data_IF_303370082412
#
_entry.id   IF_303370082412
#
_cell.length_a   1.000
_cell.length_b   1.000
_cell.length_c   1.000
_cell.angle_alpha   90.00
_cell.angle_beta   90.00
_cell.angle_gamma   90.00
#
_symmetry.space_group_name_H-M   'P 1'
#
loop_
_entity.id
_entity.type
_entity.pdbx_description
1 polymer ?
#
# COMPACT_ATOMS: atom_id res chain seq x y z
N UNK A 1 -27.42 5.46 15.78
CA UNK A 1 -26.49 4.25 15.38
C UNK A 1 -25.76 4.94 14.58
N UNK A 2 -24.59 5.46 14.51
CA UNK A 2 -23.48 6.23 13.73
C UNK A 2 -22.57 5.65 12.63
N UNK A 3 -23.05 5.49 11.56
CA UNK A 3 -22.25 5.00 10.63
C UNK A 3 -20.62 5.70 10.77
N UNK A 4 -19.85 4.92 11.44
CA UNK A 4 -18.81 4.87 11.12
C UNK A 4 -18.14 5.27 10.20
N UNK A 5 -17.74 6.50 9.53
CA UNK A 5 -16.73 6.60 8.20
C UNK A 5 -15.83 6.27 8.01
N UNK A 6 -15.44 4.91 7.06
CA UNK A 6 -14.66 3.67 6.87
C UNK A 6 -13.38 4.85 6.29
N UNK A 7 -11.97 4.58 6.28
CA UNK A 7 -11.23 4.92 5.65
C UNK A 7 -11.45 5.05 4.24
N UNK A 8 -11.19 5.83 3.02
CA UNK A 8 -11.62 5.34 1.56
C UNK A 8 -10.11 5.68 0.74
N UNK A 9 -10.00 4.05 0.32
CA UNK A 9 -8.76 4.59 -0.51
C UNK A 9 -9.15 5.16 -2.01
N UNK A 10 -8.04 6.06 -2.19
CA UNK A 10 -8.00 6.48 -3.20
C UNK A 10 -7.06 6.03 -4.53
N UNK A 11 -7.34 4.90 -5.08
CA UNK A 11 -6.47 4.33 -6.18
C UNK A 11 -6.22 5.54 -7.60
N UNK A 12 -5.03 6.41 -7.41
CA UNK A 12 -5.20 6.86 -8.01
C UNK A 12 -5.18 7.31 -9.53
N UNK A 13 -6.16 6.36 -9.98
CA UNK A 13 -7.20 6.40 -11.34
C UNK A 13 -7.89 7.39 -10.88
N UNK A 14 -8.37 8.31 -10.60
CA UNK A 14 -9.44 9.55 -10.36
C UNK A 14 -9.02 10.28 -11.66
N UNK A 15 -9.84 10.35 -12.65
CA UNK A 15 -9.62 11.97 -13.90
C UNK A 15 -9.00 13.07 -12.97
N UNK A 16 -9.70 13.62 -11.73
CA UNK A 16 -8.86 15.04 -11.29
C UNK A 16 -7.62 14.64 -10.93
N UNK A 17 -6.32 13.64 -10.84
CA UNK A 17 -4.87 13.29 -11.01
C UNK A 17 -4.57 14.06 -12.34
N UNK A 18 -5.07 13.92 -13.00
CA UNK A 18 -4.72 14.39 -14.34
C UNK A 18 -4.69 15.91 -14.83
N UNK A 19 -5.20 16.67 -13.66
CA UNK A 19 -5.68 18.16 -13.80
C UNK A 19 -4.11 19.21 -13.84
N UNK A 20 -2.95 18.15 -13.28
CA UNK A 20 -1.87 19.35 -13.11
C UNK A 20 -0.86 19.01 -13.80
N UNK A 21 -0.52 18.90 -14.99
CA UNK A 21 0.64 18.37 -16.11
C UNK A 21 0.06 19.17 -17.67
N UNK A 22 -0.24 20.71 -17.09
CA UNK A 22 -0.25 22.19 -18.21
C UNK A 22 0.69 22.52 -18.45
N UNK A 23 1.59 22.54 -19.78
CA UNK A 23 2.15 23.71 -20.59
C UNK A 23 3.39 23.84 -20.45
N UNK A 24 4.26 23.29 -21.21
CA UNK A 24 5.88 24.10 -21.60
C UNK A 24 6.40 23.56 -22.62
N UNK A 25 6.59 24.99 -23.81
CA UNK A 25 7.34 24.43 -25.18
C UNK A 25 8.38 24.43 -25.05
N UNK A 26 8.43 23.55 -26.56
CA UNK A 26 10.28 23.20 -27.35
C UNK A 26 11.07 24.42 -26.82
N UNK A 27 12.63 23.89 -26.46
CA UNK A 27 14.07 24.31 -26.88
C UNK A 27 14.81 23.22 -27.24
N UNK A 28 15.34 23.50 -28.77
CA UNK A 28 17.04 23.03 -29.02
C UNK A 28 18.11 22.59 -27.66
N UNK A 29 18.97 22.00 -27.87
CA UNK A 29 19.94 21.70 -26.97
C UNK A 29 21.28 22.58 -26.77
N UNK A 30 21.76 23.01 -25.72
CA UNK A 30 22.74 23.42 -25.16
C UNK A 30 23.86 22.67 -24.07
N UNK A 31 25.25 23.00 -23.75
CA UNK A 31 25.75 22.13 -22.96
C UNK A 31 25.72 22.59 -21.32
N UNK A 32 25.71 21.41 -20.65
CA UNK A 32 26.40 21.99 -19.30
C UNK A 32 26.37 22.63 -18.22
N UNK A 33 25.48 21.95 -17.29
CA UNK A 33 25.97 22.02 -16.09
C UNK A 33 25.62 21.33 -14.64
N UNK A 34 26.39 20.54 -13.97
CA UNK A 34 26.06 19.62 -13.33
C UNK A 34 25.36 20.37 -11.84
N UNK A 35 23.83 20.61 -11.93
CA UNK A 35 22.89 21.26 -11.08
C UNK A 35 22.38 20.37 -10.07
N UNK A 36 22.57 20.39 -8.38
CA UNK A 36 21.93 19.59 -8.14
C UNK A 36 20.33 19.87 -7.84
N UNK A 37 20.00 18.51 -8.13
CA UNK A 37 18.01 18.25 -8.04
C UNK A 37 17.95 17.99 -6.65
N UNK A 38 17.26 18.82 -6.03
CA UNK A 38 16.22 18.61 -4.89
C UNK A 38 15.79 17.14 -4.99
N UNK A 39 15.70 16.74 -3.92
CA UNK A 39 15.18 14.92 -3.50
C UNK A 39 14.27 15.11 -4.03
N UNK A 40 13.43 14.33 -4.65
CA UNK A 40 11.80 14.29 -5.12
C UNK A 40 10.90 14.39 -3.38
N UNK A 41 9.48 14.90 -3.70
CA UNK A 41 9.52 15.02 -2.60
C UNK A 41 8.38 13.90 -1.67
N UNK A 42 8.99 13.16 -0.76
CA UNK A 42 8.89 11.85 0.10
C UNK A 42 7.02 11.54 0.02
N UNK A 43 7.00 10.23 -0.13
CA UNK A 43 5.65 9.96 0.07
C UNK A 43 5.21 10.47 1.68
N UNK A 44 4.63 11.11 2.42
CA UNK A 44 3.96 11.51 3.35
C UNK A 44 2.68 10.24 3.62
N UNK A 45 3.52 9.24 4.26
CA UNK A 45 2.84 7.69 4.87
C UNK A 45 3.85 7.79 6.25
N UNK A 46 4.70 7.33 5.52
CA UNK A 46 5.91 7.02 6.93
C UNK A 46 5.59 8.15 8.15
N UNK A 47 4.94 7.47 8.94
CA UNK A 47 4.74 7.85 10.36
C UNK A 47 3.80 8.40 10.78
N UNK A 48 2.53 7.68 11.01
CA UNK A 48 1.61 8.40 11.96
C UNK A 48 0.53 6.83 12.44
N UNK A 49 0.69 5.94 12.33
CA UNK A 49 -0.06 4.71 13.06
C UNK A 49 0.41 4.04 14.00
N UNK A 50 -0.53 4.14 15.50
CA UNK A 50 -0.45 3.39 16.23
C UNK A 50 -0.73 1.77 16.07
N UNK A 51 -1.35 1.79 15.06
CA UNK A 51 -2.45 0.71 14.58
C UNK A 51 -0.79 -0.61 14.00
N UNK A 52 0.20 -0.41 14.31
CA UNK A 52 1.23 -1.81 14.07
C UNK A 52 1.40 -1.89 15.41
N UNK A 53 0.87 -2.56 16.32
CA UNK A 53 0.98 -2.88 17.39
C UNK A 53 0.98 -4.46 17.33
N UNK A 54 0.45 -5.12 16.61
CA UNK A 54 0.25 -6.70 17.04
C UNK A 54 1.53 -7.57 16.61
N UNK A 55 1.92 -7.21 15.38
CA UNK A 55 3.64 -7.56 15.52
C UNK A 55 4.65 -6.97 15.96
N UNK A 56 4.60 -5.78 16.83
CA UNK A 56 5.21 -4.94 17.73
C UNK A 56 4.77 -5.50 19.20
N UNK A 57 4.13 -5.87 19.56
CA UNK A 57 3.64 -6.66 20.91
C UNK A 57 4.24 -8.24 20.80
N UNK A 58 4.14 -8.87 19.75
CA UNK A 58 4.74 -10.21 19.23
C UNK A 58 6.22 -10.37 19.87
N UNK A 59 6.93 -8.77 19.35
CA UNK A 59 8.20 -8.92 19.40
C UNK A 59 8.65 -8.54 21.06
N UNK A 60 7.54 -7.82 21.56
CA UNK A 60 8.08 -6.77 22.85
C UNK A 60 8.06 -8.11 23.78
N UNK A 61 6.79 -9.03 23.92
CA UNK A 61 6.71 -10.55 24.74
C UNK A 61 7.99 -11.25 24.60
N UNK A 62 9.00 -11.75 23.33
CA UNK A 62 9.74 -11.89 23.68
C UNK A 62 11.01 -11.58 23.84
N UNK A 63 10.74 -9.85 24.50
CA UNK A 63 12.30 -8.88 25.33
C UNK A 63 11.51 -8.83 26.42
N UNK A 64 10.00 -8.77 27.07
CA UNK A 64 9.81 -8.73 28.61
C UNK A 64 9.77 -9.63 29.09
N UNK A 65 10.70 -10.00 29.52
CA UNK A 65 10.85 -11.03 30.80
C UNK A 65 10.43 -10.61 32.21
N UNK A 66 9.54 -10.67 32.86
CA UNK A 66 9.24 -10.24 34.08
C UNK A 66 10.38 -10.41 35.33
N UNK A 67 11.56 -10.95 34.92
CA UNK A 67 12.55 -10.96 35.33
C UNK A 67 13.87 -9.97 35.08
N UNK A 68 13.43 -9.31 34.14
CA UNK A 68 14.59 -8.87 33.23
C UNK A 68 14.04 -7.07 34.19
N UNK A 69 15.55 -6.62 34.06
CA UNK A 69 15.32 -5.32 34.67
C UNK A 69 14.80 -4.39 33.58
N UNK A 70 14.38 -3.50 34.10
CA UNK A 70 13.89 -2.17 33.36
C UNK A 70 15.40 -1.64 32.23
N UNK A 71 16.53 -1.74 33.01
CA UNK A 71 17.40 -1.15 32.14
C UNK A 71 18.22 -2.73 31.08
N UNK A 72 17.76 -3.81 30.70
CA UNK A 72 18.33 -4.79 30.07
C UNK A 72 17.15 -4.44 29.05
N UNK A 73 15.59 -4.37 29.39
CA UNK A 73 14.36 -4.00 28.31
C UNK A 73 14.99 -2.58 27.03
N UNK A 74 15.45 -1.94 27.68
CA UNK A 74 15.58 -0.31 27.51
C UNK A 74 17.00 -0.82 26.13
N UNK A 75 17.89 -1.27 26.82
CA UNK A 75 18.87 -2.02 25.51
C UNK A 75 18.61 -2.70 24.75
N UNK A 76 17.70 -3.89 25.46
CA UNK A 76 16.90 -4.64 23.85
C UNK A 76 16.27 -3.93 23.28
N UNK A 77 15.28 -2.80 23.20
CA UNK A 77 14.79 -2.53 22.92
C UNK A 77 15.25 -1.00 21.70
N UNK A 78 16.49 -0.59 22.36
CA UNK A 78 17.60 0.04 21.25
C UNK A 78 17.75 -0.54 20.38
N UNK A 79 18.49 -2.15 20.80
CA UNK A 79 19.20 -2.75 19.32
C UNK A 79 17.98 -3.14 18.77
N UNK A 80 16.56 -3.40 18.93
CA UNK A 80 15.72 -3.72 17.99
C UNK A 80 15.47 -1.99 17.24
N UNK A 81 15.68 -1.17 17.52
CA UNK A 81 15.65 -0.10 17.44
C UNK A 81 15.97 0.21 16.03
N UNK A 82 17.50 0.09 16.05
CA UNK A 82 18.72 0.38 15.40
C UNK A 82 18.49 -0.95 14.35
N UNK A 83 18.14 -2.29 14.54
CA UNK A 83 18.02 -3.34 13.23
C UNK A 83 16.87 -2.82 12.58
N UNK A 84 15.45 -1.92 12.91
CA UNK A 84 14.24 -1.44 11.95
C UNK A 84 15.23 -0.55 11.32
N UNK A 85 15.55 0.25 11.92
CA UNK A 85 16.56 1.62 11.21
C UNK A 85 17.08 0.79 9.70
N UNK A 86 18.11 0.65 10.25
CA UNK A 86 18.56 0.09 9.15
C UNK A 86 17.92 -0.70 8.34
N UNK A 87 17.21 -1.88 8.57
CA UNK A 87 15.61 -2.32 7.30
C UNK A 87 15.37 -1.34 6.99
N UNK A 88 14.98 -0.28 7.41
CA UNK A 88 14.07 0.73 6.87
C UNK A 88 14.81 1.73 5.50
N UNK A 89 16.24 1.83 5.82
CA UNK A 89 16.85 2.62 5.24
C UNK A 89 17.59 1.31 3.94
N UNK A 90 17.72 0.20 3.93
CA UNK A 90 17.90 -0.54 3.03
C UNK A 90 16.72 -0.48 2.33
N UNK A 91 15.61 -0.94 2.48
CA UNK A 91 14.59 -0.54 1.70
C UNK A 91 14.02 0.60 0.99
N UNK A 92 14.66 1.84 1.60
CA UNK A 92 14.71 2.98 1.05
C UNK A 92 15.77 3.10 -0.16
N UNK A 93 17.07 2.66 -0.18
CA UNK A 93 17.97 2.36 -1.04
C UNK A 93 17.30 1.45 -2.22
N UNK A 94 16.92 0.18 -1.98
CA UNK A 94 16.45 -0.48 -3.16
C UNK A 94 15.01 -0.13 -3.81
N UNK A 95 14.43 0.63 -3.00
CA UNK A 95 12.93 1.40 -3.26
C UNK A 95 13.56 2.46 -4.73
N UNK A 96 14.57 3.20 -4.55
CA UNK A 96 15.35 3.83 -4.89
C UNK A 96 16.06 3.48 -5.97
N UNK A 97 16.93 2.75 -6.38
CA UNK A 97 17.62 2.30 -7.09
C UNK A 97 17.62 0.94 -7.76
N UNK A 98 16.47 -0.34 -7.13
CA UNK A 98 15.95 -1.11 -7.74
C UNK A 98 15.09 -1.38 -8.85
N UNK A 99 15.31 -1.77 -10.20
CA UNK A 99 14.26 -1.89 -10.92
C UNK A 99 13.11 -3.00 -10.02
N UNK A 100 12.22 -2.54 -9.86
CA UNK A 100 11.27 -3.74 -9.68
C UNK A 100 10.20 -4.16 -10.93
N UNK A 101 10.53 -5.83 -11.25
CA UNK A 101 10.26 -6.21 -12.53
C UNK A 101 8.51 -6.01 -11.93
N UNK A 102 7.94 -5.69 -13.50
CA UNK A 102 6.48 -5.65 -13.75
C UNK A 102 6.18 -7.10 -13.83
N UNK A 103 4.92 -7.22 -13.39
CA UNK A 103 4.23 -8.63 -13.68
C UNK A 103 3.21 -8.72 -14.89
N UNK A 104 2.53 -7.51 -15.52
CA UNK A 104 1.76 -7.10 -16.32
C UNK A 104 2.03 -5.78 -16.92
N UNK A 105 1.64 -5.71 -17.92
CA UNK A 105 1.71 -4.05 -18.51
C UNK A 105 0.60 -3.12 -17.69
N UNK A 106 -0.51 -3.23 -16.97
CA UNK A 106 -1.50 -3.02 -16.40
C UNK A 106 -1.19 -1.55 -16.12
N UNK A 107 -2.05 -0.27 -16.37
CA UNK A 107 -1.74 0.66 -15.72
C UNK A 107 -1.85 0.89 -14.39
N UNK A 108 -2.46 0.57 -13.71
CA UNK A 108 -2.73 0.36 -12.16
C UNK A 108 -1.09 -0.46 -11.38
N UNK A 109 -0.65 -0.90 -12.10
CA UNK A 109 0.63 -1.56 -11.82
C UNK A 109 1.70 -0.60 -12.07
N UNK A 110 1.93 -0.35 -13.35
CA UNK A 110 2.96 0.81 -13.62
C UNK A 110 2.58 2.08 -12.51
N UNK A 111 1.62 2.62 -12.16
CA UNK A 111 1.11 3.53 -11.28
C UNK A 111 1.69 3.33 -9.86
N UNK A 112 1.51 1.95 -9.73
CA UNK A 112 1.73 1.67 -8.15
C UNK A 112 3.30 1.09 -8.26
N UNK A 113 4.05 0.80 -9.15
CA UNK A 113 5.62 0.91 -9.07
C UNK A 113 6.44 2.50 -8.57
N UNK A 114 5.20 3.47 -8.99
CA UNK A 114 6.17 4.86 -8.55
C UNK A 114 5.58 5.48 -7.45
N UNK A 115 4.66 4.53 -6.54
CA UNK A 115 4.23 5.19 -5.92
C UNK A 115 4.90 4.04 -3.99
N UNK A 116 4.48 2.97 -4.52
CA UNK A 116 4.88 1.74 -3.70
C UNK A 116 6.62 1.40 -2.96
N UNK A 117 6.70 1.30 -1.93
CA UNK A 117 8.24 1.05 -2.05
C UNK A 117 8.33 -0.69 -2.82
N UNK A 118 9.39 -0.95 -2.22
CA UNK A 118 9.77 -2.42 -3.07
C UNK A 118 9.23 -3.51 -2.69
N UNK A 119 8.81 -3.91 -1.64
CA UNK A 119 8.22 -4.44 -0.35
C UNK A 119 6.63 -4.60 -0.75
N UNK A 120 6.20 -3.02 -0.64
CA UNK A 120 4.27 -2.87 -0.93
C UNK A 120 4.33 -3.38 -2.04
N UNK A 121 5.45 -3.11 -3.52
CA UNK A 121 4.84 -2.67 -4.55
C UNK A 121 5.11 -4.80 -5.14
N UNK A 122 6.32 -5.74 -4.53
CA UNK A 122 5.62 -6.83 -4.65
C UNK A 122 4.42 -7.35 -3.63
N UNK A 123 4.26 -7.28 -2.43
CA UNK A 123 2.86 -7.78 -1.84
C UNK A 123 1.63 -6.70 -3.02
N UNK A 124 1.69 -6.02 -3.49
CA UNK A 124 0.68 -5.54 -4.32
C UNK A 124 0.77 -6.92 -5.69
N UNK A 125 1.84 -7.00 -6.04
CA UNK A 125 1.90 -8.04 -7.60
C UNK A 125 0.98 -9.49 -7.17
N UNK A 126 1.02 -9.42 -5.89
CA UNK A 126 0.39 -10.89 -5.53
C UNK A 126 -1.14 -10.39 -5.30
N UNK A 127 -1.16 -9.13 -4.39
CA UNK A 127 -3.02 -8.92 -4.68
C UNK A 127 -3.89 -9.12 -6.13
N UNK A 128 -2.82 -8.02 -6.82
CA UNK A 128 -3.74 -8.33 -8.61
C UNK A 128 -3.40 -10.11 -9.66
N UNK A 129 -2.51 -10.80 -8.87
CA UNK A 129 -2.69 -12.28 -9.70
C UNK A 129 -3.81 -12.61 -8.68
N UNK A 130 -4.04 -12.32 -7.74
CA UNK A 130 -5.21 -12.56 -6.68
C UNK A 130 -6.60 -12.41 -7.07
N UNK A 131 -6.92 -11.08 -7.98
CA UNK A 131 -7.86 -10.16 -8.30
C UNK A 131 -8.69 -11.63 -9.25
N UNK A 132 -7.76 -11.96 -9.98
CA UNK A 132 -8.26 -13.05 -11.03
C UNK A 132 -9.09 -14.25 -10.45
N UNK A 133 -8.85 -14.66 -9.03
CA UNK A 133 -9.36 -15.74 -8.40
C UNK A 133 -11.19 -15.25 -7.42
N UNK A 134 -11.22 -14.32 -8.02
CA UNK A 134 -12.82 -13.34 -7.70
C UNK A 134 -13.19 -13.41 -8.65
N UNK A 135 -14.81 -13.86 -8.44
CA UNK A 135 -16.10 -13.30 -9.41
C UNK A 135 -16.36 -12.01 -9.01
N UNK A 136 -16.73 -11.34 -9.56
CA UNK A 136 -17.94 -9.93 -9.29
C UNK A 136 -19.26 -9.71 -10.07
N UNK A 137 -20.26 -9.45 -8.77
CA UNK A 137 -21.51 -9.12 -8.88
C UNK A 137 -21.48 -7.85 -8.56
N UNK A 138 -22.54 -6.82 -9.31
CA UNK A 138 -22.37 -5.82 -9.52
C UNK A 138 -24.17 -5.53 -8.67
N UNK A 139 -24.02 -5.06 -7.16
CA UNK A 139 -25.28 -4.59 -6.36
C UNK A 139 -25.77 -2.88 -6.82
N UNK A 140 -26.59 -2.65 -6.19
CA UNK A 140 -27.28 -0.81 -5.84
C UNK A 140 -26.18 -0.30 -5.22
N UNK A 141 -26.34 1.40 -5.40
CA UNK A 141 -25.54 2.42 -5.38
C UNK A 141 -24.23 2.43 -5.24
N UNK A 142 -23.90 1.38 -6.18
CA UNK A 142 -21.67 0.91 -6.28
C UNK A 142 -21.28 0.46 -5.35
N UNK A 143 -22.33 -0.84 -4.93
CA UNK A 143 -21.46 -1.67 -4.37
C UNK A 143 -20.96 -2.77 -5.06
N UNK A 144 -20.22 -3.59 -5.22
CA UNK A 144 -20.01 -4.52 -5.56
C UNK A 144 -19.67 -6.19 -4.63
N UNK A 145 -20.42 -7.28 -5.19
CA UNK A 145 -19.60 -8.53 -4.26
C UNK A 145 -19.19 -9.16 -4.57
N UNK A 146 -17.84 -9.49 -4.24
CA UNK A 146 -16.39 -10.33 -4.71
C UNK A 146 -16.99 -11.74 -3.48
N UNK A 147 -16.78 -13.04 -4.64
CA UNK A 147 -17.08 -14.45 -4.17
C UNK A 147 -16.23 -15.06 -5.01
N UNK A 148 -15.31 -16.13 -4.11
CA UNK A 148 -14.05 -16.64 -4.47
C UNK A 148 -14.15 -17.77 -5.78
N UNK A 149 -14.01 -17.96 -6.95
CA UNK A 149 -14.06 -19.12 -7.87
C UNK A 149 -13.14 -20.25 -7.31
N UNK A 150 -12.51 -20.28 -6.43
CA UNK A 150 -11.27 -21.39 -6.29
C UNK A 150 -12.07 -21.91 -4.85
N UNK A 151 -12.60 -21.32 -4.09
CA UNK A 151 -13.03 -21.93 -2.48
C UNK A 151 -12.16 -20.72 -1.71
N UNK A 152 -11.41 -21.97 -0.84
CA UNK A 152 -10.98 -21.07 0.33
C UNK A 152 -9.63 -20.61 -0.24
N UNK A 153 -9.84 -19.15 -0.22
CA UNK A 153 -8.29 -18.27 -1.20
C UNK A 153 -7.15 -17.80 0.42
N UNK A 154 -6.42 -18.53 0.30
CA UNK A 154 -5.10 -18.11 1.24
C UNK A 154 -5.04 -16.09 1.80
N UNK A 155 -5.27 -16.06 3.09
CA UNK A 155 -5.51 -15.00 3.76
C UNK A 155 -6.93 -14.45 3.84
N UNK A 156 -7.65 -15.19 2.88
CA UNK A 156 -8.95 -14.17 2.75
C UNK A 156 -10.17 -15.06 2.91
N UNK A 157 -10.00 -17.06 3.22
CA UNK A 157 -10.64 -17.45 3.25
C UNK A 157 -12.13 -18.04 1.89
N UNK A 158 -13.10 -18.05 2.93
CA UNK A 158 -14.24 -18.61 1.99
C UNK A 158 -15.25 -18.24 2.06
N UNK A 159 -15.31 -16.26 2.86
CA UNK A 159 -16.38 -15.22 2.72
C UNK A 159 -16.30 -14.67 1.68
N UNK A 160 -17.48 -14.20 1.10
CA UNK A 160 -17.74 -13.07 0.25
C UNK A 160 -17.11 -11.56 0.83
N UNK A 161 -16.84 -11.01 0.33
CA UNK A 161 -16.33 -9.50 0.20
C UNK A 161 -16.96 -8.59 -0.42
N UNK A 162 -17.21 -7.12 0.25
CA UNK A 162 -18.39 -5.71 -0.32
C UNK A 162 -17.37 -5.20 -0.75
N UNK A 163 -17.18 -4.44 -2.11
CA UNK A 163 -16.40 -3.20 -2.06
C UNK A 163 -17.84 -2.12 -2.29
N UNK A 164 -17.59 -1.30 -1.48
CA UNK A 164 -18.21 0.49 -1.80
C UNK A 164 -17.13 1.03 -2.88
N UNK A 165 -17.90 1.42 -4.59
CA UNK A 165 -16.73 2.45 -5.14
C UNK A 165 -17.78 3.26 -5.28
N UNK A 166 -17.50 4.33 -5.04
CA UNK A 166 -17.82 6.27 -5.58
C UNK A 166 -16.42 6.13 -7.01
N UNK A 167 -16.81 5.65 -7.65
CA UNK A 167 -15.88 5.78 -9.29
C UNK A 167 -15.68 7.76 -10.09
N UNK A 168 -16.56 8.12 -9.77
CA UNK A 168 -16.51 9.88 -9.63
C UNK A 168 -15.57 10.59 -8.64
N UNK A 169 -15.51 10.06 -7.72
CA UNK A 169 -14.40 10.44 -6.48
C UNK A 169 -13.32 9.75 -6.59
N UNK A 170 -13.23 8.45 -7.58
CA UNK A 170 -12.47 7.37 -7.33
C UNK A 170 -11.92 6.96 -5.96
N UNK A 171 -13.17 6.96 -5.13
CA UNK A 171 -12.68 6.28 -3.52
C UNK A 171 -13.39 4.86 -3.45
N UNK A 172 -12.40 3.81 -3.00
CA UNK A 172 -12.99 3.05 -2.99
C UNK A 172 -13.00 2.17 -1.25
N UNK A 173 -14.18 1.32 -0.99
CA UNK A 173 -13.81 1.04 0.55
C UNK A 173 -14.25 -0.65 0.59
N UNK A 174 -13.15 -1.60 1.08
CA UNK A 174 -13.67 -3.16 0.70
C UNK A 174 -13.76 -3.87 2.25
N UNK A 175 -14.82 -4.51 2.52
CA UNK A 175 -15.12 -4.89 3.91
C UNK A 175 -13.71 -5.84 4.92
N UNK A 176 -12.67 -6.19 3.79
CA UNK A 176 -11.83 -6.92 3.97
C UNK A 176 -10.46 -5.85 4.78
N UNK A 177 -11.10 -4.58 5.06
CA UNK A 177 -10.04 -3.29 5.19
C UNK A 177 -8.69 -3.99 4.99
N UNK A 178 -8.17 -4.19 3.92
CA UNK A 178 -6.59 -4.24 4.27
C UNK A 178 -6.08 -3.47 3.33
N UNK A 179 -6.86 -2.00 2.56
CA UNK A 179 -6.09 -0.94 2.18
C UNK A 179 -6.19 -0.47 3.72
N UNK A 180 -6.67 -0.17 4.32
CA UNK A 180 -7.02 0.84 5.68
C UNK A 180 -5.78 0.28 6.93
N UNK A 181 -5.64 -1.28 6.71
CA UNK A 181 -4.68 -1.26 7.77
C UNK A 181 -3.59 -1.71 7.04
N UNK A 182 -2.79 -2.29 6.14
CA UNK A 182 -2.12 -2.48 5.28
C UNK A 182 -1.59 -1.33 4.61
N UNK A 183 -2.08 -0.12 4.12
CA UNK A 183 -1.53 0.65 2.75
C UNK A 183 -1.62 0.22 1.67
N UNK A 184 -2.25 -1.05 1.29
CA UNK A 184 -2.34 -1.69 0.48
C UNK A 184 -3.77 -2.09 -0.61
N UNK A 185 -4.24 -1.61 -1.69
CA UNK A 185 -5.05 -2.35 -2.38
C UNK A 185 -4.85 -3.53 -2.53
N UNK A 186 -6.24 -4.11 -1.90
CA UNK A 186 -6.59 -5.29 -2.07
C UNK A 186 -7.01 -5.72 -3.40
N UNK A 187 -6.86 -7.48 -3.98
CA UNK A 187 -7.61 -8.01 -4.86
C UNK A 187 -9.05 -7.97 -4.84
N UNK A 188 -9.75 -7.73 -4.13
CA UNK A 188 -11.37 -6.84 -4.22
C UNK A 188 -11.32 -6.17 -4.64
N UNK A 189 -10.42 -4.35 -4.74
CA UNK A 189 -10.76 -3.40 -5.01
C UNK A 189 -10.12 -3.10 -6.63
N UNK A 190 -9.20 -3.80 -6.71
CA UNK A 190 -8.15 -4.42 -7.83
C UNK A 190 -9.31 -4.87 -9.00
N UNK A 191 -10.37 -5.85 -8.54
CA UNK A 191 -11.31 -6.56 -9.06
C UNK A 191 -12.51 -6.05 -9.59
N UNK A 192 -12.44 -4.46 -8.87
CA UNK A 192 -13.58 -3.30 -9.35
C UNK A 192 -13.14 -2.54 -10.46
N UNK A 193 -11.77 -2.15 -10.13
CA UNK A 193 -11.05 -1.60 -10.64
C UNK A 193 -10.56 -1.79 -12.34
N UNK A 194 -11.04 -2.90 -12.54
CA UNK A 194 -10.83 -3.17 -14.38
C UNK A 194 -11.18 -3.16 -15.16
#
# INVERSE_FOLDING_TARGET
>A
MGHKAHPRCAPPLSPLAATQMGSGAAATPGEGTLGGGAAPPLPLYILETTARSEGFNDVLEKYVNPNNSLIEFATQYTAIQEKVMVAVAKEQVDTIYKEANMYSLNPIELQMRGIYTQNLFSKFQVEMKLKTAYGCDTLQDGTFRMWSLRGILPKYGDRDYHVQANKDEGVYACTCCKCDRDGLLCAHILRVLE
#
